data_IF_696369620950
#
_entry.id   IF_696369620950
#
_cell.length_a   1.000
_cell.length_b   1.000
_cell.length_c   1.000
_cell.angle_alpha   90.00
_cell.angle_beta   90.00
_cell.angle_gamma   90.00
#
_symmetry.space_group_name_H-M   'P 1'
#
loop_
_entity.id
_entity.type
_entity.pdbx_description
1 polymer ?
#
# COMPACT_ATOMS: atom_id res chain seq x y z
N UNK A 1 50.98 52.90 52.55
CA UNK A 1 51.16 51.95 51.29
C UNK A 1 51.68 50.67 51.87
N UNK A 2 50.59 50.08 51.09
CA UNK A 2 50.43 48.77 51.51
C UNK A 2 49.28 47.82 50.37
N UNK A 3 49.74 46.94 49.74
CA UNK A 3 48.45 46.15 49.26
C UNK A 3 49.85 45.53 48.07
N UNK A 4 49.65 43.99 47.83
CA UNK A 4 48.84 43.00 48.51
C UNK A 4 48.40 42.25 47.16
N UNK A 5 49.06 40.83 47.16
CA UNK A 5 48.73 39.93 46.70
C UNK A 5 47.67 39.70 45.33
N UNK A 6 48.10 38.59 44.50
CA UNK A 6 47.96 37.28 43.36
C UNK A 6 46.48 37.43 43.81
N UNK A 7 45.78 37.14 42.17
CA UNK A 7 44.79 35.73 42.35
C UNK A 7 44.46 35.57 40.60
N UNK A 8 45.03 34.24 40.78
CA UNK A 8 44.94 33.31 39.52
C UNK A 8 43.62 33.58 38.69
N UNK A 9 43.62 33.13 37.38
CA UNK A 9 42.30 33.11 36.46
C UNK A 9 42.15 32.12 35.65
N UNK A 10 42.68 30.91 35.42
CA UNK A 10 42.28 29.55 34.80
C UNK A 10 41.13 30.05 33.84
N UNK A 11 41.24 29.81 32.79
CA UNK A 11 40.06 30.30 31.79
C UNK A 11 40.03 28.41 31.24
N UNK A 12 38.93 28.18 31.29
CA UNK A 12 38.63 26.73 30.96
C UNK A 12 37.82 26.68 29.96
N UNK A 13 37.93 26.26 28.43
CA UNK A 13 37.26 26.36 27.37
C UNK A 13 36.17 25.54 26.96
N UNK A 14 35.37 25.52 27.26
CA UNK A 14 34.78 24.37 27.40
C UNK A 14 34.24 24.16 24.90
N UNK A 15 34.24 23.22 24.26
CA UNK A 15 34.41 23.52 23.06
C UNK A 15 32.75 22.22 23.11
N UNK A 16 31.80 23.10 23.13
CA UNK A 16 30.59 22.15 22.42
C UNK A 16 30.52 22.23 20.94
N UNK A 17 31.33 21.14 20.60
CA UNK A 17 30.93 20.40 19.56
C UNK A 17 29.38 19.84 19.29
N UNK A 18 29.21 20.75 18.53
CA UNK A 18 27.29 20.77 17.75
C UNK A 18 27.34 19.80 16.42
N UNK A 19 27.32 18.45 16.99
CA UNK A 19 27.29 17.58 15.83
C UNK A 19 25.84 18.25 15.19
N UNK A 20 26.12 19.08 13.77
CA UNK A 20 24.51 19.19 13.13
C UNK A 20 24.20 17.70 12.17
N UNK A 21 23.33 17.03 12.88
CA UNK A 21 23.00 16.31 11.84
C UNK A 21 22.24 16.52 10.66
N UNK A 22 22.88 16.38 9.15
CA UNK A 22 22.33 16.46 8.40
C UNK A 22 20.76 15.59 8.03
N UNK A 23 19.87 16.13 8.23
CA UNK A 23 18.86 14.97 7.90
C UNK A 23 18.76 15.48 6.28
N UNK A 24 19.21 14.57 5.75
CA UNK A 24 19.02 14.29 4.19
C UNK A 24 17.21 14.49 3.96
N UNK A 25 16.68 15.08 3.71
CA UNK A 25 15.22 15.34 3.41
C UNK A 25 15.09 15.01 2.34
N UNK A 26 14.47 13.65 1.82
CA UNK A 26 14.04 13.53 0.27
C UNK A 26 13.26 14.36 -0.49
N UNK A 27 13.74 15.32 -1.11
CA UNK A 27 12.76 16.22 -1.79
C UNK A 27 12.17 15.25 -2.85
N UNK A 28 10.62 15.37 -2.65
CA UNK A 28 9.88 15.02 -3.42
C UNK A 28 10.23 15.93 -4.99
N UNK A 29 10.40 15.47 -5.56
CA UNK A 29 10.22 15.76 -6.65
C UNK A 29 9.44 16.65 -6.66
N UNK A 30 9.41 18.05 -7.65
CA UNK A 30 8.57 19.06 -7.48
C UNK A 30 7.15 18.72 -8.75
N UNK A 31 5.62 18.33 -7.90
CA UNK A 31 4.53 17.95 -9.30
C UNK A 31 5.27 18.89 -10.60
N UNK A 32 4.72 18.23 -11.51
CA UNK A 32 4.77 18.64 -12.46
C UNK A 32 3.31 18.51 -13.21
N UNK A 33 3.43 19.34 -14.36
CA UNK A 33 1.97 19.71 -14.76
C UNK A 33 1.36 18.36 -15.52
N UNK A 34 1.64 17.06 -15.29
CA UNK A 34 0.83 15.87 -15.29
C UNK A 34 0.47 15.21 -14.45
N UNK A 35 -0.40 15.72 -13.10
CA UNK A 35 -1.11 15.04 -12.11
C UNK A 35 -0.03 14.78 -10.94
N UNK A 36 -0.62 14.32 -10.33
CA UNK A 36 -0.39 13.60 -8.56
C UNK A 36 0.22 12.54 -8.32
N UNK A 37 1.04 11.71 -9.59
CA UNK A 37 1.84 10.19 -9.71
C UNK A 37 3.21 10.72 -9.37
N UNK A 38 4.22 10.56 -7.87
CA UNK A 38 5.54 10.70 -7.82
C UNK A 38 6.24 9.98 -9.06
N UNK A 39 7.02 10.69 -9.65
CA UNK A 39 7.84 10.15 -10.40
C UNK A 39 9.46 10.01 -9.74
N UNK A 40 9.91 9.25 -9.39
CA UNK A 40 11.40 9.32 -8.51
C UNK A 40 12.68 8.85 -10.08
N UNK A 41 13.61 9.71 -9.29
CA UNK A 41 15.01 9.51 -10.23
C UNK A 41 15.39 8.08 -10.66
N UNK A 42 14.66 6.91 -10.32
CA UNK A 42 14.61 5.68 -10.73
C UNK A 42 13.69 5.47 -11.92
N UNK A 43 12.79 6.14 -11.84
CA UNK A 43 11.63 6.08 -13.36
C UNK A 43 12.18 6.42 -14.49
N UNK A 44 11.70 5.81 -15.81
CA UNK A 44 12.01 6.25 -17.29
C UNK A 44 10.87 6.71 -17.29
N UNK A 45 11.13 7.87 -18.15
CA UNK A 45 9.68 8.56 -18.67
C UNK A 45 10.12 8.84 -19.98
N UNK A 46 9.26 8.44 -21.06
CA UNK A 46 8.68 8.61 -22.37
C UNK A 46 7.74 9.51 -22.39
N UNK A 47 7.83 10.47 -23.56
CA UNK A 47 6.75 11.77 -23.54
C UNK A 47 6.31 10.96 -25.23
N UNK A 48 5.09 11.82 -25.80
CA UNK A 48 4.63 11.01 -27.13
C UNK A 48 3.36 11.74 -26.95
N UNK A 49 2.79 11.49 -28.37
CA UNK A 49 0.96 11.78 -28.52
C UNK A 49 0.78 10.55 -28.94
N UNK A 50 -0.53 10.71 -28.74
CA UNK A 50 -1.69 9.38 -29.02
C UNK A 50 -2.19 9.61 -30.40
N UNK A 51 -3.05 8.95 -30.90
CA UNK A 51 -3.28 8.96 -32.03
C UNK A 51 -4.62 10.39 -32.91
N UNK A 52 -4.97 10.70 -31.41
CA UNK A 52 -5.26 12.06 -31.91
C UNK A 52 -5.05 13.41 -31.42
N UNK A 53 -3.46 13.36 -31.92
CA UNK A 53 -2.71 14.34 -31.52
C UNK A 53 -2.15 14.80 -29.47
N UNK A 54 -3.32 14.14 -28.78
CA UNK A 54 -3.20 14.61 -26.93
C UNK A 54 -1.60 14.27 -26.91
N UNK A 55 -1.30 15.17 -26.03
CA UNK A 55 0.09 14.70 -25.69
C UNK A 55 -0.07 13.50 -24.02
N UNK A 56 0.66 12.88 -24.52
CA UNK A 56 0.99 12.04 -23.72
C UNK A 56 2.09 10.98 -22.66
N UNK A 57 2.19 10.55 -21.69
CA UNK A 57 3.62 10.70 -20.57
C UNK A 57 3.76 9.06 -20.36
N UNK A 58 4.63 8.36 -20.34
CA UNK A 58 4.43 7.12 -19.82
C UNK A 58 5.84 7.00 -18.87
N UNK A 59 5.75 6.56 -17.87
CA UNK A 59 6.42 6.61 -16.71
C UNK A 59 6.56 4.98 -16.34
N UNK A 60 7.50 4.34 -16.34
CA UNK A 60 8.06 3.01 -16.20
C UNK A 60 8.99 3.12 -14.74
N UNK A 61 8.08 2.24 -13.77
CA UNK A 61 8.80 2.52 -12.44
C UNK A 61 9.53 1.19 -12.74
N UNK A 62 10.56 0.77 -11.05
CA UNK A 62 11.20 -0.54 -10.49
C UNK A 62 10.31 -1.74 -11.29
N UNK A 63 10.50 -2.49 -10.67
CA UNK A 63 9.67 -3.97 -11.39
C UNK A 63 8.42 -4.51 -11.94
N UNK A 64 8.58 -3.46 -13.11
CA UNK A 64 7.45 -3.40 -14.10
C UNK A 64 6.08 -3.08 -14.04
N UNK A 65 5.98 -1.72 -12.95
CA UNK A 65 4.50 -0.79 -12.96
C UNK A 65 5.06 0.22 -14.11
N UNK A 66 3.28 0.67 -14.65
CA UNK A 66 3.45 1.87 -15.89
C UNK A 66 2.60 1.93 -15.20
N UNK A 67 2.69 3.41 -15.22
CA UNK A 67 1.90 4.79 -15.15
C UNK A 67 1.46 5.57 -16.44
N UNK A 68 0.60 5.49 -17.41
CA UNK A 68 0.14 6.28 -18.62
C UNK A 68 -0.90 7.82 -18.48
N UNK A 69 -0.03 8.54 -18.66
CA UNK A 69 -0.59 9.90 -18.60
C UNK A 69 -1.45 10.37 -19.74
N UNK A 70 -2.51 10.73 -20.26
CA UNK A 70 -2.61 11.64 -21.41
C UNK A 70 -3.63 13.14 -21.10
N UNK A 71 -3.72 14.03 -21.61
CA UNK A 71 -4.64 15.03 -21.77
C UNK A 71 -6.04 14.93 -23.06
N UNK A 72 -7.15 14.52 -22.36
CA UNK A 72 -8.25 14.69 -23.08
C UNK A 72 -8.71 15.89 -23.93
N UNK A 73 -8.12 17.01 -23.98
CA UNK A 73 -8.63 18.27 -24.21
C UNK A 73 -9.14 18.69 -23.49
N UNK A 74 -9.60 18.42 -22.41
CA UNK A 74 -10.38 19.21 -21.16
C UNK A 74 -9.02 20.25 -20.20
N UNK A 75 -7.54 19.88 -20.92
CA UNK A 75 -6.62 20.43 -19.86
C UNK A 75 -6.03 20.01 -18.75
N UNK A 76 -7.15 19.09 -18.11
CA UNK A 76 -6.46 17.50 -17.18
C UNK A 76 -5.63 16.60 -17.27
N UNK A 77 -4.92 16.47 -16.86
CA UNK A 77 -4.16 15.03 -17.00
C UNK A 77 -4.70 14.26 -16.54
N UNK A 78 -5.24 12.84 -17.43
CA UNK A 78 -5.97 11.51 -17.11
C UNK A 78 -4.68 10.91 -16.91
N UNK A 79 -4.49 9.80 -15.32
CA UNK A 79 -3.87 9.02 -15.27
C UNK A 79 -4.52 7.52 -14.89
N UNK A 80 -3.65 6.92 -15.54
CA UNK A 80 -3.54 4.82 -15.30
C UNK A 80 -2.52 4.42 -14.96
N UNK A 81 -2.44 3.81 -13.81
CA UNK A 81 -0.96 3.04 -13.08
C UNK A 81 -1.67 1.20 -13.74
N UNK A 82 -0.74 0.57 -14.14
CA UNK A 82 -0.86 -0.98 -13.92
C UNK A 82 0.28 -1.55 -13.92
N UNK A 83 0.29 -3.03 -13.26
CA UNK A 83 1.14 -3.19 -12.98
C UNK A 83 1.27 -4.63 -14.11
N UNK A 84 2.71 -4.19 -15.08
CA UNK A 84 2.88 -4.95 -15.78
C UNK A 84 3.74 -6.48 -15.98
N UNK A 85 4.38 -6.64 -14.43
CA UNK A 85 5.33 -7.28 -13.96
C UNK A 85 5.05 -8.82 -13.77
N UNK A 86 3.89 -9.10 -14.33
CA UNK A 86 3.47 -10.45 -14.91
C UNK A 86 3.51 -11.01 -13.04
N UNK A 87 3.17 -10.54 -11.83
CA UNK A 87 3.29 -10.89 -10.36
C UNK A 87 1.56 -10.54 -9.71
N UNK A 88 0.93 -9.45 -10.95
CA UNK A 88 -0.12 -8.72 -9.99
C UNK A 88 -0.22 -8.01 -9.56
N UNK A 89 -1.48 -7.33 -9.13
CA UNK A 89 -1.63 -5.63 -8.67
C UNK A 89 -2.11 -5.84 -7.33
N UNK A 90 -0.77 -5.88 -6.45
CA UNK A 90 -0.70 -5.71 -4.98
C UNK A 90 -1.72 -5.14 -4.20
N UNK A 91 -2.52 -4.11 -4.47
CA UNK A 91 -3.05 -3.27 -3.77
C UNK A 91 -4.32 -4.10 -4.21
N UNK A 92 -4.80 -4.49 -5.49
CA UNK A 92 -5.87 -5.46 -5.83
C UNK A 92 -6.28 -6.60 -4.97
N UNK A 93 -5.19 -7.23 -4.85
CA UNK A 93 -4.73 -8.50 -3.87
C UNK A 93 -5.41 -8.16 -2.71
N UNK A 94 -4.56 -7.01 -1.92
CA UNK A 94 -4.98 -6.35 -0.56
C UNK A 94 -6.58 -6.61 -0.66
N UNK A 95 -7.17 -5.70 -1.18
CA UNK A 95 -8.44 -5.66 -1.63
C UNK A 95 -9.45 -7.12 -1.33
N UNK A 96 -8.67 -8.16 -1.88
CA UNK A 96 -9.33 -9.13 -2.24
C UNK A 96 -9.64 -9.84 -1.20
N UNK A 97 -7.73 -9.66 -0.68
CA UNK A 97 -7.93 -10.68 0.78
C UNK A 97 -8.64 -10.27 2.13
N UNK A 98 -8.39 -8.15 1.97
CA UNK A 98 -9.67 -7.80 2.85
C UNK A 98 -11.29 -8.51 2.94
N UNK A 99 -11.76 -7.80 1.37
CA UNK A 99 -12.62 -8.64 1.24
C UNK A 99 -13.31 -10.49 1.63
N UNK A 100 -12.37 -11.24 1.24
CA UNK A 100 -12.40 -12.44 2.14
C UNK A 100 -12.28 -12.59 3.67
N UNK A 101 -11.73 -11.33 3.94
CA UNK A 101 -11.44 -11.62 5.82
C UNK A 101 -13.09 -10.99 6.24
N UNK A 102 -13.47 -9.99 5.34
CA UNK A 102 -14.97 -9.62 5.38
C UNK A 102 -16.19 -11.05 5.60
N UNK A 103 -15.81 -11.45 4.42
CA UNK A 103 -16.80 -12.78 4.43
C UNK A 103 -16.74 -14.21 5.09
N UNK A 104 -14.96 -14.27 5.86
CA UNK A 104 -15.55 -15.15 6.76
C UNK A 104 -15.61 -14.85 8.06
N UNK A 105 -15.64 -13.35 8.22
CA UNK A 105 -16.44 -12.77 9.72
C UNK A 105 -17.66 -13.11 9.77
N UNK A 106 -18.67 -12.96 8.64
CA UNK A 106 -19.79 -12.70 8.28
C UNK A 106 -20.49 -14.56 8.60
N UNK A 107 -19.64 -15.24 7.26
CA UNK A 107 -20.47 -16.47 7.03
C UNK A 107 -19.24 -17.31 7.59
N UNK A 108 -18.97 -16.96 9.00
CA UNK A 108 -18.29 -17.91 10.33
C UNK A 108 -18.90 -19.57 9.82
N UNK A 109 -17.70 -20.75 9.42
CA UNK A 109 -18.00 -22.09 9.91
C UNK A 109 -16.85 -22.50 10.95
N UNK A 110 -17.29 -23.82 11.25
CA UNK A 110 -16.45 -24.45 12.44
C UNK A 110 -15.40 -24.84 11.60
N UNK A 111 -14.24 -24.71 12.13
CA UNK A 111 -12.49 -24.69 11.35
C UNK A 111 -12.21 -23.56 10.10
N UNK A 112 -12.83 -22.31 10.14
CA UNK A 112 -12.63 -21.66 9.43
C UNK A 112 -10.76 -20.99 10.10
N UNK A 113 -10.39 -21.31 11.42
CA UNK A 113 -9.54 -20.73 12.28
C UNK A 113 -7.95 -21.08 11.33
N UNK A 114 -8.14 -22.14 10.63
CA UNK A 114 -6.96 -22.23 10.52
C UNK A 114 -6.74 -20.85 8.88
N UNK A 115 -7.86 -20.89 8.13
CA UNK A 115 -7.88 -20.21 7.05
C UNK A 115 -7.83 -18.57 7.58
N UNK A 116 -8.61 -18.28 8.35
CA UNK A 116 -8.62 -17.06 9.21
C UNK A 116 -7.37 -16.37 9.32
N UNK A 117 -6.31 -17.15 10.19
CA UNK A 117 -4.98 -16.93 10.35
C UNK A 117 -4.04 -16.43 9.35
N UNK A 118 -4.33 -17.73 8.38
CA UNK A 118 -3.90 -17.04 6.63
C UNK A 118 -4.05 -16.46 6.03
N UNK A 119 -5.27 -15.53 6.03
CA UNK A 119 -5.91 -14.24 5.28
C UNK A 119 -5.05 -13.05 6.34
N UNK A 120 -4.76 -13.22 7.68
CA UNK A 120 -4.38 -12.31 8.48
C UNK A 120 -3.00 -12.61 8.43
N UNK A 121 -2.14 -13.00 8.62
CA UNK A 121 -0.69 -13.31 8.32
C UNK A 121 -0.31 -12.96 6.50
N UNK A 122 -1.48 -13.39 5.28
CA UNK A 122 -1.43 -12.59 4.19
C UNK A 122 -1.33 -10.74 4.13
N UNK A 123 -2.49 -10.27 4.77
CA UNK A 123 -2.42 -8.90 4.81
C UNK A 123 -1.23 -8.57 5.57
N UNK A 124 -0.58 -8.97 6.55
CA UNK A 124 0.67 -8.50 6.81
C UNK A 124 1.76 -8.61 6.32
N UNK A 125 1.86 -9.47 5.34
CA UNK A 125 2.93 -9.26 4.65
C UNK A 125 2.58 -8.82 3.38
N UNK A 126 1.11 -8.64 3.21
CA UNK A 126 1.26 -7.32 1.90
C UNK A 126 1.18 -5.58 2.32
N UNK A 127 1.38 -5.56 3.68
CA UNK A 127 1.01 -4.21 4.03
C UNK A 127 2.60 -3.81 4.48
N UNK A 128 3.33 -5.15 4.80
CA UNK A 128 4.82 -4.97 4.78
C UNK A 128 5.36 -4.52 3.18
N UNK A 129 5.02 -5.10 2.18
CA UNK A 129 5.51 -4.86 0.96
C UNK A 129 4.73 -3.67 0.59
N UNK A 130 3.12 -3.16 0.84
CA UNK A 130 2.68 -1.86 0.03
C UNK A 130 3.95 -0.58 1.05
N UNK A 131 4.39 -0.56 2.54
CA UNK A 131 5.21 0.16 2.91
C UNK A 131 6.19 0.47 2.00
N UNK A 132 6.88 -0.81 2.30
CA UNK A 132 8.61 -0.93 1.44
C UNK A 132 8.47 -0.17 0.43
N UNK A 133 7.63 -0.25 -0.88
CA UNK A 133 7.11 0.34 -1.84
C UNK A 133 6.46 1.21 -2.74
N UNK A 134 5.65 1.89 -1.64
CA UNK A 134 4.49 3.06 -1.65
C UNK A 134 5.47 4.03 -2.86
N UNK A 135 4.87 4.56 -3.19
CA UNK A 135 5.39 6.06 -4.15
C UNK A 135 5.15 7.15 -2.98
N UNK A 136 3.82 7.02 -2.26
CA UNK A 136 3.88 8.02 -1.64
C UNK A 136 3.95 7.29 0.16
N UNK A 137 4.88 8.19 0.48
CA UNK A 137 4.58 7.25 2.26
C UNK A 137 3.71 7.06 2.89
N UNK A 138 3.59 5.58 3.49
CA UNK A 138 2.33 4.97 4.11
C UNK A 138 3.11 4.29 5.23
N UNK A 139 2.51 4.36 6.35
CA UNK A 139 2.39 3.46 7.51
C UNK A 139 1.68 1.97 7.53
N UNK A 140 2.02 0.96 8.14
CA UNK A 140 1.21 0.14 8.26
C UNK A 140 -0.13 0.20 9.45
N UNK A 141 0.28 0.92 9.99
CA UNK A 141 -0.66 1.41 11.27
C UNK A 141 -1.90 2.04 10.35
N UNK A 142 -1.69 2.94 9.51
CA UNK A 142 -2.37 3.66 8.40
C UNK A 142 -3.30 2.59 7.62
N UNK A 143 -2.79 1.76 6.68
CA UNK A 143 -3.29 0.30 6.28
C UNK A 143 -4.12 -0.42 7.15
N UNK A 144 -3.93 -0.60 8.49
CA UNK A 144 -4.48 -1.59 9.41
C UNK A 144 -5.84 -0.93 9.99
N UNK A 145 -5.87 0.62 10.03
CA UNK A 145 -6.65 1.70 10.28
C UNK A 145 -7.50 1.52 9.50
N UNK A 146 -7.15 1.46 8.38
CA UNK A 146 -8.28 1.65 7.13
C UNK A 146 -9.26 0.42 7.01
N UNK A 147 -8.76 -0.61 7.16
CA UNK A 147 -8.71 -2.05 7.06
C UNK A 147 -9.92 -2.38 8.14
N UNK A 148 -9.41 -1.80 9.96
CA UNK A 148 -10.47 -2.27 11.00
C UNK A 148 -11.56 -1.37 10.54
N UNK A 149 -11.36 -0.41 10.38
CA UNK A 149 -12.72 0.92 10.33
C UNK A 149 -13.68 0.22 9.04
N UNK A 150 -12.96 -0.48 8.25
CA UNK A 150 -13.77 -1.23 7.10
C UNK A 150 -14.61 -2.55 7.72
N UNK A 151 -13.89 -3.24 8.35
CA UNK A 151 -14.21 -4.40 9.05
C UNK A 151 -15.10 -4.46 9.81
N UNK A 152 -15.49 -3.39 10.83
CA UNK A 152 -16.18 -3.00 12.09
C UNK A 152 -17.01 -2.57 10.89
N UNK A 153 -17.38 -1.40 10.00
CA UNK A 153 -18.27 -1.00 9.52
C UNK A 153 -18.99 -2.59 8.52
N UNK A 154 -18.80 -3.56 8.13
CA UNK A 154 -19.05 -4.32 7.64
C UNK A 154 -19.63 -5.20 8.78
N UNK A 155 -19.37 -5.16 9.72
CA UNK A 155 -19.79 -6.37 10.84
C UNK A 155 -21.02 -5.33 11.51
N UNK A 156 -21.07 -4.02 11.61
CA UNK A 156 -22.46 -3.28 12.10
C UNK A 156 -23.38 -3.50 11.24
N UNK A 157 -22.68 -3.59 9.99
CA UNK A 157 -23.72 -3.67 9.20
C UNK A 157 -24.54 -5.18 8.95
N UNK A 158 -24.16 -6.08 9.66
CA UNK A 158 -24.49 -7.21 8.91
C UNK A 158 -25.13 -7.93 10.44
N UNK A 159 -25.18 -7.02 11.55
CA UNK A 159 -25.74 -7.07 13.41
C UNK A 159 -27.19 -6.24 13.14
N UNK A 160 -27.40 -5.96 11.60
CA UNK A 160 -28.70 -4.64 11.41
C UNK A 160 -29.25 -5.78 10.79
N UNK A 161 -28.83 -6.85 10.16
CA UNK A 161 -29.64 -7.53 8.86
C UNK A 161 -30.29 -8.52 10.01
N UNK A 162 -30.16 -9.03 10.55
CA UNK A 162 -30.73 -10.13 11.37
C UNK A 162 -30.16 -11.31 11.22
N UNK A 163 -30.28 -12.35 11.51
CA UNK A 163 -29.96 -13.74 11.41
C UNK A 163 -30.20 -14.30 9.88
N UNK A 164 -31.19 -14.07 9.66
CA UNK A 164 -32.14 -14.65 8.26
C UNK A 164 -31.71 -13.68 7.04
N UNK A 165 -31.41 -12.60 7.12
CA UNK A 165 -30.67 -12.13 6.01
C UNK A 165 -29.41 -12.35 5.71
N UNK A 166 -28.61 -12.55 7.07
CA UNK A 166 -27.13 -13.30 7.12
C UNK A 166 -27.05 -14.56 6.53
N UNK A 167 -28.19 -15.77 7.05
CA UNK A 167 -27.78 -16.92 6.29
C UNK A 167 -28.38 -16.69 4.81
N UNK A 168 -29.03 -15.74 4.50
CA UNK A 168 -29.09 -15.95 3.10
C UNK A 168 -28.01 -15.64 1.94
N UNK A 169 -26.98 -14.72 2.60
CA UNK A 169 -25.51 -14.42 2.37
C UNK A 169 -24.86 -15.55 2.32
N UNK A 170 -25.41 -15.72 3.47
CA UNK A 170 -23.91 -16.85 3.37
C UNK A 170 -23.99 -18.25 2.96
N UNK A 171 -25.63 -18.57 2.37
CA UNK A 171 -26.29 -19.62 1.41
C UNK A 171 -26.10 -19.66 0.21
N UNK A 172 -25.94 -18.78 -0.43
CA UNK A 172 -26.11 -18.73 -1.54
C UNK A 172 -25.19 -17.07 -2.02
N UNK A 173 -25.09 -17.01 -3.62
CA UNK A 173 -24.02 -16.22 -4.33
C UNK A 173 -22.59 -16.33 -4.45
N UNK A 174 -21.94 -15.09 -4.59
CA UNK A 174 -20.67 -15.20 -5.30
C UNK A 174 -19.84 -15.27 -4.23
N UNK A 175 -20.35 -14.60 -3.00
CA UNK A 175 -18.99 -14.44 -1.21
C UNK A 175 -19.28 -16.42 -1.13
N UNK A 176 -20.12 -16.56 -1.36
CA UNK A 176 -20.20 -18.66 -0.85
C UNK A 176 -19.61 -19.24 -1.87
N UNK A 177 -19.23 -18.79 -3.30
CA UNK A 177 -18.80 -19.92 -4.28
C UNK A 177 -17.22 -19.63 -3.75
N UNK A 178 -16.86 -18.11 -3.68
CA UNK A 178 -15.53 -17.67 -3.56
C UNK A 178 -15.10 -18.60 -2.21
N UNK A 179 -15.66 -18.35 -1.14
CA UNK A 179 -15.06 -19.14 0.34
C UNK A 179 -15.37 -20.02 0.21
N UNK A 180 -16.03 -21.06 -0.35
CA UNK A 180 -16.15 -22.33 -0.35
C UNK A 180 -14.96 -22.87 -1.69
N UNK A 181 -14.55 -22.37 -2.21
CA UNK A 181 -13.27 -22.24 -3.14
C UNK A 181 -11.98 -22.11 -2.46
N UNK A 182 -11.60 -21.39 -1.51
CA UNK A 182 -10.95 -20.95 -0.20
C UNK A 182 -10.75 -21.86 0.60
N UNK A 183 -12.01 -22.75 1.30
CA UNK A 183 -12.10 -23.42 2.40
C UNK A 183 -11.66 -24.45 1.62
N UNK A 184 -11.88 -25.26 0.54
CA UNK A 184 -11.52 -26.33 -0.77
C UNK A 184 -9.73 -26.69 -0.57
N UNK A 185 -9.10 -25.12 -0.57
CA UNK A 185 -7.64 -24.81 -1.14
C UNK A 185 -6.72 -25.44 -0.03
N UNK A 186 -5.83 -25.56 -0.68
CA UNK A 186 -4.85 -25.85 0.03
C UNK A 186 -4.17 -24.53 0.38
N UNK A 187 -4.29 -24.57 2.10
CA UNK A 187 -3.13 -23.43 2.44
C UNK A 187 -2.05 -22.92 2.06
N UNK A 188 -1.12 -24.49 1.95
CA UNK A 188 0.47 -24.18 1.34
C UNK A 188 0.14 -23.38 0.00
N UNK A 189 -0.73 -23.39 -0.59
CA UNK A 189 -0.66 -23.17 -2.15
C UNK A 189 -1.08 -21.51 -1.93
N UNK A 190 -2.29 -20.96 -1.35
CA UNK A 190 -2.80 -19.94 -0.64
C UNK A 190 -1.33 -19.03 -0.92
N UNK A 191 -0.35 -19.88 0.59
CA UNK A 191 0.96 -18.81 0.89
C UNK A 191 2.48 -18.99 0.11
N UNK A 192 1.96 -20.08 -0.82
CA UNK A 192 2.80 -19.40 -2.45
C UNK A 192 2.56 -18.69 -3.30
N UNK A 193 1.27 -19.15 -3.30
CA UNK A 193 0.73 -17.87 -4.79
C UNK A 193 0.68 -16.13 -4.10
N UNK A 194 0.76 -16.06 -2.76
CA UNK A 194 0.96 -14.79 -2.58
C UNK A 194 2.58 -14.56 -2.23
N UNK A 195 3.52 -15.55 -2.11
CA UNK A 195 4.89 -15.26 -1.83
C UNK A 195 5.14 -14.84 -3.50
N UNK A 196 4.74 -15.48 -4.07
CA UNK A 196 5.22 -15.14 -5.90
C UNK A 196 4.23 -13.63 -6.17
N UNK A 197 3.83 -13.20 -5.64
CA UNK A 197 3.16 -12.17 -6.08
C UNK A 197 4.02 -11.25 -5.65
N UNK A 198 4.38 -11.25 -3.94
CA UNK A 198 5.00 -10.08 -3.62
C UNK A 198 6.60 -10.16 -3.81
N UNK A 199 6.97 -11.03 -4.60
CA UNK A 199 8.22 -11.60 -4.81
C UNK A 199 9.41 -10.46 -5.68
N UNK A 200 8.87 -9.57 -6.64
CA UNK A 200 9.30 -8.65 -7.37
C UNK A 200 8.97 -6.85 -6.26
N UNK A 201 9.91 -6.16 -6.32
CA UNK A 201 9.88 -5.12 -4.99
C UNK A 201 9.13 -4.06 -6.53
N UNK A 202 8.22 -3.73 -6.15
CA UNK A 202 7.67 -2.64 -7.27
C UNK A 202 6.03 -1.69 -6.52
N UNK A 203 6.04 -0.95 -6.90
CA UNK A 203 4.67 0.15 -6.38
C UNK A 203 3.55 -0.61 -6.76
N UNK A 204 2.94 -0.50 -5.57
CA UNK A 204 1.57 -1.44 -5.28
C UNK A 204 0.49 -0.93 -5.74
N UNK A 205 -0.07 -0.98 -6.79
CA UNK A 205 -1.46 -0.62 -7.65
C UNK A 205 -2.33 -1.72 -7.70
N UNK A 206 -3.46 -1.12 -7.86
CA UNK A 206 -4.45 -1.66 -8.02
C UNK A 206 -5.27 -2.38 -9.79
N UNK A 207 -4.20 -2.44 -10.87
CA UNK A 207 -4.67 -2.57 -11.56
C UNK A 207 -3.66 -3.69 -12.50
N UNK A 208 -3.95 -4.54 -13.00
CA UNK A 208 -5.02 -5.11 -13.43
C UNK A 208 -5.94 -5.37 -12.41
N UNK A 209 -6.96 -5.79 -11.79
CA UNK A 209 -7.56 -6.72 -11.13
C UNK A 209 -8.30 -7.90 -11.84
N UNK A 210 -8.08 -8.70 -11.06
CA UNK A 210 -8.53 -10.11 -12.06
C UNK A 210 -10.17 -10.12 -12.55
#
# INVERSE_FOLDING_TARGET
MVEGETVRALILTILLGVGLSTIAQARAAPSDDWGDVPVPASATVRLGRDARGNETREITYAGGVVARQWRDGSGKPQTMVEDRSGHGAVLCLREIYIGLREDLDICRQDGDDALRRVMDEGLDRIDDFVVANSLTPITKDALRATEETRLKKQRDAAALRGPEAQAKICGGGDAQRMLGGLRSASLDKLRAELAAALSVPRPPVSNPCL
#
